data_IF_236198643518
#
_entry.id   IF_236198643518
#
_cell.length_a   1.000
_cell.length_b   1.000
_cell.length_c   1.000
_cell.angle_alpha   90.00
_cell.angle_beta   90.00
_cell.angle_gamma   90.00
#
_symmetry.space_group_name_H-M   'P 1'
#
loop_
_entity.id
_entity.type
_entity.pdbx_description
1 polymer ?
#
# COMPACT_ATOMS: atom_id res chain seq x y z
N UNK A 1 -5.71 -1.89 -13.41
CA UNK A 1 -4.13 -0.88 -12.62
C UNK A 1 -4.71 0.26 -13.05
N UNK A 2 -5.10 1.40 -12.40
CA UNK A 2 -4.72 2.93 -12.64
C UNK A 2 -3.87 3.60 -11.61
N UNK A 3 -3.12 4.40 -12.57
CA UNK A 3 -2.35 5.12 -11.99
C UNK A 3 -1.67 6.60 -12.59
N UNK A 4 -1.96 7.10 -11.71
CA UNK A 4 -2.31 8.94 -11.56
C UNK A 4 -1.27 9.70 -12.21
N UNK A 5 -0.61 10.97 -12.24
CA UNK A 5 0.23 11.97 -12.62
C UNK A 5 1.40 11.71 -11.31
N UNK A 6 2.70 12.26 -12.12
CA UNK A 6 4.02 12.16 -11.44
C UNK A 6 4.00 10.99 -10.20
N UNK A 7 3.91 9.63 -10.86
CA UNK A 7 4.07 8.25 -10.11
C UNK A 7 5.31 8.53 -9.94
N UNK A 8 6.52 7.80 -8.97
CA UNK A 8 7.20 6.94 -9.30
C UNK A 8 7.10 5.76 -8.57
N UNK A 9 8.04 4.32 -9.26
CA UNK A 9 7.65 3.07 -8.93
C UNK A 9 9.14 2.51 -8.95
N UNK A 10 10.19 2.23 -8.42
CA UNK A 10 11.32 1.94 -8.10
C UNK A 10 11.58 0.50 -8.57
N UNK A 11 12.27 0.03 -8.68
CA UNK A 11 12.71 -1.35 -9.46
C UNK A 11 12.83 -2.71 -8.46
N UNK A 12 11.91 -3.63 -9.00
CA UNK A 12 11.88 -4.79 -8.40
C UNK A 12 10.51 -4.93 -7.68
N UNK A 13 9.80 -3.32 -7.59
CA UNK A 13 8.24 -3.49 -6.87
C UNK A 13 7.40 -4.72 -7.71
N UNK A 14 6.80 -5.51 -7.15
CA UNK A 14 5.58 -6.08 -7.70
C UNK A 14 4.41 -5.83 -7.24
N UNK A 15 3.59 -5.63 -8.33
CA UNK A 15 2.01 -5.33 -8.13
C UNK A 15 1.02 -6.03 -8.79
N UNK A 16 0.32 -6.64 -8.07
CA UNK A 16 -0.58 -7.68 -8.20
C UNK A 16 -1.94 -6.94 -8.10
N UNK A 17 -2.81 -6.85 -9.43
CA UNK A 17 -3.70 -5.53 -9.11
C UNK A 17 -4.82 -6.26 -10.11
N UNK A 18 -4.88 -7.76 -10.08
CA UNK A 18 -5.99 -8.50 -10.66
C UNK A 18 -7.47 -8.07 -9.52
N UNK A 19 -7.23 -7.77 -8.19
CA UNK A 19 -8.43 -6.97 -7.70
C UNK A 19 -8.67 -5.37 -7.79
N UNK A 20 -7.89 -4.80 -8.52
CA UNK A 20 -7.67 -3.49 -8.41
C UNK A 20 -6.81 -3.16 -7.48
N UNK A 21 -5.78 -1.82 -8.12
CA UNK A 21 -4.96 -1.20 -7.60
C UNK A 21 -5.30 0.06 -8.28
N UNK A 22 -5.11 1.02 -7.41
CA UNK A 22 -5.47 2.68 -7.97
C UNK A 22 -4.28 3.59 -7.37
N UNK A 23 -3.44 4.25 -7.81
CA UNK A 23 -2.12 4.88 -7.39
C UNK A 23 -2.71 6.33 -7.62
N UNK A 24 -2.99 7.18 -7.06
CA UNK A 24 -3.32 8.43 -7.43
C UNK A 24 -1.56 9.09 -7.61
N UNK A 25 -1.98 10.69 -7.94
CA UNK A 25 -0.95 11.28 -7.89
C UNK A 25 0.10 11.66 -7.18
N UNK A 26 1.57 11.41 -7.14
CA UNK A 26 2.69 12.31 -6.64
C UNK A 26 3.07 10.89 -5.66
N UNK A 27 2.68 10.17 -6.01
CA UNK A 27 2.92 8.91 -5.19
C UNK A 27 4.77 8.56 -5.59
N UNK A 28 5.00 8.07 -4.09
CA UNK A 28 6.29 7.59 -4.44
C UNK A 28 6.75 6.38 -4.04
N UNK A 29 6.84 5.63 -4.88
CA UNK A 29 7.36 3.77 -4.24
C UNK A 29 8.82 3.36 -4.28
N UNK A 30 9.52 3.12 -3.39
CA UNK A 30 10.07 2.59 -2.53
C UNK A 30 10.75 1.19 -3.82
N UNK A 31 11.90 0.99 -3.66
CA UNK A 31 12.37 -0.33 -4.40
C UNK A 31 11.82 -1.64 -3.65
N UNK A 32 11.71 -2.49 -4.54
CA UNK A 32 11.30 -4.11 -3.48
C UNK A 32 9.95 -4.07 -2.86
N UNK A 33 8.72 -2.94 -3.14
CA UNK A 33 7.47 -3.08 -2.83
C UNK A 33 6.57 -4.03 -3.04
N UNK A 34 5.63 -4.82 -2.70
CA UNK A 34 4.73 -5.57 -2.79
C UNK A 34 3.49 -5.08 -2.36
N UNK A 35 2.40 -4.67 -3.47
CA UNK A 35 1.57 -4.64 -3.38
C UNK A 35 0.58 -5.67 -4.43
N UNK A 36 -0.31 -5.98 -3.65
CA UNK A 36 -1.63 -7.06 -3.75
C UNK A 36 -2.40 -6.67 -3.59
N UNK A 37 -3.50 -6.59 -4.42
CA UNK A 37 -5.52 -6.67 -4.36
C UNK A 37 -6.18 -8.12 -4.13
N UNK A 38 -5.49 -9.00 -4.22
CA UNK A 38 -5.54 -10.83 -4.03
C UNK A 38 -5.44 -11.37 -3.05
N UNK A 39 -6.34 -12.45 -2.32
CA UNK A 39 -6.08 -13.32 -1.69
C UNK A 39 -6.60 -14.72 -1.64
N UNK A 40 -6.47 -15.51 -0.62
CA UNK A 40 -7.56 -16.43 -1.20
C UNK A 40 -8.21 -16.20 0.60
N UNK A 41 -9.80 -17.39 0.19
CA UNK A 41 -10.16 -17.60 1.45
C UNK A 41 -9.31 -18.61 2.62
N UNK A 42 -9.59 -18.35 3.77
CA UNK A 42 -9.29 -18.89 4.87
C UNK A 42 -9.46 -20.26 5.26
N UNK A 43 -10.75 -20.70 5.02
CA UNK A 43 -11.03 -21.98 4.76
C UNK A 43 -10.38 -22.84 3.91
N UNK A 44 -9.84 -24.12 4.26
CA UNK A 44 -8.97 -24.83 3.64
C UNK A 44 -9.57 -25.53 2.34
N UNK A 45 -11.12 -25.60 2.31
CA UNK A 45 -11.31 -26.27 1.14
C UNK A 45 -11.87 -25.48 0.12
N UNK A 46 -12.27 -24.37 0.56
CA UNK A 46 -12.05 -22.93 -0.67
C UNK A 46 -10.81 -22.42 -1.17
N UNK A 47 -9.93 -22.32 -0.81
CA UNK A 47 -8.31 -21.96 -0.62
C UNK A 47 -7.75 -21.53 -1.88
N UNK A 48 -8.61 -22.67 -3.09
CA UNK A 48 -7.94 -22.23 -4.28
C UNK A 48 -8.58 -21.62 -5.10
N UNK A 49 -9.42 -20.49 -4.51
CA UNK A 49 -10.70 -19.37 -5.14
C UNK A 49 -9.87 -18.22 -5.00
N UNK A 50 -10.08 -17.27 -5.02
CA UNK A 50 -9.41 -16.06 -5.58
C UNK A 50 -10.81 -15.12 -4.77
N UNK A 51 -9.87 -14.39 -3.80
CA UNK A 51 -10.78 -13.03 -2.62
C UNK A 51 -10.23 -11.65 -3.49
N UNK A 52 -10.81 -10.61 -4.00
CA UNK A 52 -10.73 -9.27 -4.80
C UNK A 52 -10.59 -8.26 -3.54
N UNK A 53 -9.85 -7.75 -2.85
CA UNK A 53 -9.96 -6.71 -2.38
C UNK A 53 -8.92 -5.62 -2.86
N UNK A 54 -9.85 -3.97 -3.26
CA UNK A 54 -8.78 -3.18 -4.29
C UNK A 54 -7.92 -2.53 -3.16
N UNK A 55 -6.96 -2.50 -3.63
CA UNK A 55 -5.82 -1.39 -2.75
C UNK A 55 -5.89 -0.15 -3.74
N UNK A 56 -5.78 1.07 -2.82
CA UNK A 56 -6.01 2.13 -2.87
C UNK A 56 -4.38 3.24 -1.94
N UNK A 57 -3.83 3.59 -3.46
CA UNK A 57 -2.55 4.71 -3.08
C UNK A 57 -2.90 6.24 -3.22
N UNK A 58 -3.08 6.32 -2.15
CA UNK A 58 -4.01 7.96 -2.68
C UNK A 58 -2.44 9.37 -2.93
N UNK A 59 -3.18 10.47 -2.89
CA UNK A 59 -2.05 11.57 -3.71
C UNK A 59 -0.76 11.53 -2.36
N UNK A 60 0.21 11.61 -2.56
CA UNK A 60 1.64 12.44 -2.30
C UNK A 60 1.52 11.23 -1.17
N UNK A 61 1.25 9.89 -1.13
CA UNK A 61 1.84 8.61 -0.25
C UNK A 61 3.31 8.46 -0.93
N UNK A 62 4.05 7.93 0.38
CA UNK A 62 5.56 8.15 0.09
C UNK A 62 5.50 6.07 0.57
N UNK A 63 6.00 4.92 -0.26
CA UNK A 63 6.25 3.93 0.56
C UNK A 63 7.76 3.73 0.59
N UNK A 64 8.21 3.31 1.31
CA UNK A 64 9.54 3.09 1.52
C UNK A 64 10.44 1.61 1.49
N UNK A 65 11.25 1.40 0.42
CA UNK A 65 11.94 0.66 0.06
C UNK A 65 11.32 -0.58 0.96
N UNK A 66 10.64 -2.05 0.03
CA UNK A 66 10.20 -3.30 0.66
C UNK A 66 9.26 -3.11 1.63
N UNK A 67 8.46 -2.17 1.67
CA UNK A 67 7.19 -2.56 1.84
C UNK A 67 6.17 -3.24 1.09
N UNK A 68 5.31 -3.91 2.10
CA UNK A 68 4.35 -4.82 1.27
C UNK A 68 2.87 -4.28 2.24
N UNK A 69 1.74 -4.14 0.91
CA UNK A 69 0.49 -3.57 1.47
C UNK A 69 -0.51 -5.00 0.79
N UNK A 70 -1.01 -5.05 1.81
CA UNK A 70 -1.82 -5.94 2.00
C UNK A 70 -3.54 -5.91 0.78
N UNK A 71 -4.30 -6.83 0.88
CA UNK A 71 -5.46 -6.53 -0.05
C UNK A 71 -6.43 -5.75 0.52
N UNK A 72 -7.22 -5.40 0.37
CA UNK A 72 -8.22 -4.03 0.82
C UNK A 72 -7.57 -2.79 1.24
N UNK A 73 -6.21 -2.83 1.58
CA UNK A 73 -6.01 -1.90 2.32
C UNK A 73 -6.03 -0.06 1.06
N UNK A 74 -6.44 0.61 2.11
CA UNK A 74 -6.02 2.07 1.32
C UNK A 74 -4.89 2.49 2.46
N UNK A 75 -4.01 3.79 1.97
CA UNK A 75 -3.19 4.17 2.01
C UNK A 75 -3.60 5.74 1.85
N UNK A 76 -3.60 6.84 3.07
CA UNK A 76 -4.24 7.92 3.15
C UNK A 76 -3.12 9.08 2.11
N UNK A 77 -3.55 10.01 2.15
CA UNK A 77 -2.82 10.66 1.55
C UNK A 77 -1.88 11.44 2.18
N UNK A 78 -0.87 11.98 1.58
CA UNK A 78 0.79 12.37 2.46
C UNK A 78 1.30 11.48 3.27
N UNK A 79 0.62 10.35 3.61
CA UNK A 79 1.01 9.47 4.51
C UNK A 79 2.17 8.41 3.62
N UNK A 80 3.36 8.09 5.13
CA UNK A 80 4.81 7.87 5.05
C UNK A 80 4.57 6.42 5.47
N UNK A 81 4.86 5.50 4.96
CA UNK A 81 5.36 3.96 4.74
C UNK A 81 6.70 3.86 5.43
N UNK A 82 7.46 3.55 6.43
CA UNK A 82 8.49 3.44 6.99
C UNK A 82 9.43 2.04 5.79
N UNK A 83 10.34 2.21 5.13
CA UNK A 83 10.82 0.64 4.49
C UNK A 83 10.62 -0.30 5.53
N UNK A 84 10.68 -1.49 5.28
CA UNK A 84 10.02 -2.92 5.54
C UNK A 84 8.91 -2.58 6.05
N UNK A 85 7.89 -2.42 5.86
CA UNK A 85 6.31 -2.66 7.11
C UNK A 85 5.82 -3.31 6.17
N UNK A 86 5.04 -3.82 7.37
CA UNK A 86 4.09 -4.77 6.28
C UNK A 86 2.33 -4.32 6.93
N UNK A 87 1.93 -3.48 5.74
CA UNK A 87 0.73 -2.79 6.29
C UNK A 87 -0.16 -3.74 5.89
N UNK A 88 -1.47 -4.53 7.20
CA UNK A 88 -2.35 -5.06 7.19
C UNK A 88 -3.97 -4.48 6.95
N UNK A 89 -3.83 -2.92 7.68
CA UNK A 89 -5.14 -2.17 7.72
C UNK A 89 -4.89 -0.82 7.08
N UNK A 90 -5.61 0.18 6.82
CA UNK A 90 -6.20 1.22 5.94
C UNK A 90 -4.87 2.29 7.20
N UNK A 91 -4.30 3.23 6.30
CA UNK A 91 -3.49 3.99 7.05
C UNK A 91 -3.94 5.51 6.78
N UNK A 92 -4.40 6.06 8.22
CA UNK A 92 -4.81 7.55 7.79
C UNK A 92 -4.15 8.60 6.88
N UNK A 93 -4.95 9.71 6.70
CA UNK A 93 -3.98 10.64 5.80
C UNK A 93 -3.39 11.32 6.84
N UNK A 94 -2.21 11.71 6.70
CA UNK A 94 -0.66 12.92 7.24
C UNK A 94 -0.23 11.95 8.50
N UNK A 95 0.32 10.94 7.82
CA UNK A 95 1.01 9.67 9.48
C UNK A 95 2.49 9.10 8.74
N UNK A 96 2.78 8.87 9.59
CA UNK A 96 3.94 7.70 9.27
C UNK A 96 3.63 6.35 9.83
N UNK A 97 3.79 5.42 8.97
CA UNK A 97 3.30 4.12 9.87
C UNK A 97 5.01 3.13 9.78
N UNK A 98 4.89 2.35 10.14
CA UNK A 98 5.94 1.55 10.76
C UNK A 98 5.65 -0.28 11.13
N UNK A 99 6.59 -0.74 10.79
CA UNK A 99 6.57 -2.04 11.45
C UNK A 99 5.95 -3.16 10.84
N UNK A 100 5.84 -4.13 11.59
CA UNK A 100 4.99 -5.75 10.94
C UNK A 100 4.06 -6.18 12.13
N UNK A 101 2.66 -6.00 12.60
CA UNK A 101 2.07 -5.50 11.46
C UNK A 101 2.81 -3.77 11.34
N UNK A 102 2.50 -3.19 10.31
CA UNK A 102 2.29 -1.23 10.21
C UNK A 102 1.59 -0.57 11.35
N UNK A 103 2.01 0.38 12.53
CA UNK A 103 1.32 0.65 13.30
C UNK A 103 1.72 2.56 13.04
N UNK A 104 1.10 3.04 13.64
CA UNK A 104 1.07 4.91 12.84
C UNK A 104 1.92 4.98 14.43
N UNK A 105 3.26 5.81 13.94
CA UNK A 105 4.36 6.27 14.86
C UNK A 105 4.33 7.72 15.02
N UNK A 106 3.75 8.46 14.64
CA UNK A 106 3.36 10.16 14.82
C UNK A 106 2.31 10.18 13.51
N UNK A 107 1.88 11.74 13.74
CA UNK A 107 0.82 11.86 12.23
C UNK A 107 1.94 13.07 12.24
N UNK A 108 1.45 13.77 10.92
CA UNK A 108 2.37 14.81 10.35
C UNK A 108 2.02 16.34 11.11
N UNK A 109 2.52 17.10 11.14
CA UNK A 109 1.89 18.46 11.06
C UNK A 109 1.86 19.14 9.84
N UNK A 110 0.51 19.94 10.06
CA UNK A 110 -0.24 20.45 9.13
C UNK A 110 0.76 21.55 8.35
N UNK A 111 2.08 22.15 8.45
CA UNK A 111 2.84 23.18 8.57
C UNK A 111 3.98 22.99 7.98
N UNK A 112 3.58 22.50 6.80
CA UNK A 112 4.78 22.48 5.86
C UNK A 112 3.95 23.12 4.30
#
# INVERSE_FOLDING_TARGET
MDVGSNVDINGYTVIYAAGGVRIHDNALIGANCVITSVTHPIDPAERHQLVFSPVELQSNCWLGAGTMVMPGVTIGKNSIIAAGSVVTKDVPDNCICAGVPAKIMRYLDSSH
#
